data_IF_034483411873
#
_entry.id   IF_034483411873
#
_cell.length_a   1.000
_cell.length_b   1.000
_cell.length_c   1.000
_cell.angle_alpha   90.00
_cell.angle_beta   90.00
_cell.angle_gamma   90.00
#
_symmetry.space_group_name_H-M   'P 1'
#
loop_
_entity.id
_entity.type
_entity.pdbx_description
1 polymer ?
#
# COMPACT_ATOMS: atom_id res chain seq x y z
N UNK A 1 14.08 -1.92 6.57
CA UNK A 1 13.02 -1.22 6.39
C UNK A 1 12.45 -0.59 7.54
N UNK A 2 13.03 0.48 7.82
CA UNK A 2 13.24 0.84 8.90
C UNK A 2 12.16 1.97 9.57
N UNK A 3 11.48 2.33 8.78
CA UNK A 3 10.33 3.21 8.88
C UNK A 3 8.63 2.96 8.87
N UNK A 4 8.72 1.82 8.42
CA UNK A 4 7.46 1.42 8.01
C UNK A 4 7.06 1.01 9.61
N UNK A 5 6.37 1.72 9.82
CA UNK A 5 5.49 1.75 11.38
C UNK A 5 4.80 0.07 11.27
N UNK A 6 5.03 -0.43 12.47
CA UNK A 6 4.69 -2.09 12.65
C UNK A 6 5.84 -3.28 11.66
N UNK A 7 6.74 -2.11 11.38
CA UNK A 7 7.69 -3.51 10.48
C UNK A 7 7.52 -3.88 9.01
N UNK A 8 7.77 -4.82 8.27
CA UNK A 8 7.58 -5.63 7.02
C UNK A 8 6.17 -6.43 6.71
N UNK A 9 5.88 -7.34 8.55
CA UNK A 9 4.52 -7.32 8.42
C UNK A 9 3.36 -6.09 7.83
N UNK A 10 3.29 -5.24 8.59
CA UNK A 10 2.24 -4.39 8.40
C UNK A 10 2.38 -3.83 7.45
N UNK A 11 3.63 -3.65 6.54
CA UNK A 11 4.07 -3.03 5.29
C UNK A 11 3.02 -3.79 4.03
N UNK A 12 3.31 -5.42 4.29
CA UNK A 12 2.73 -6.06 3.34
C UNK A 12 1.20 -6.25 3.64
N UNK A 13 1.07 -6.27 4.47
CA UNK A 13 -0.88 -6.27 5.04
C UNK A 13 -1.59 -4.80 3.84
N UNK A 14 -0.75 -3.89 4.50
CA UNK A 14 -1.00 -2.33 3.90
C UNK A 14 -0.63 -2.49 2.15
N UNK A 15 -0.01 -2.78 1.68
CA UNK A 15 0.25 -3.14 0.50
C UNK A 15 -0.83 -4.02 -0.33
N UNK A 16 -1.45 -4.92 -0.02
CA UNK A 16 -2.15 -6.24 -0.17
C UNK A 16 -3.57 -5.27 -0.41
N UNK A 17 -3.97 -4.49 0.90
CA UNK A 17 -5.25 -3.85 1.18
C UNK A 17 -5.01 -2.20 0.07
N UNK A 18 -4.53 -1.62 -0.01
CA UNK A 18 -4.25 -1.15 -0.52
C UNK A 18 -4.69 -1.68 -2.46
N UNK A 19 -3.50 -2.05 -3.03
CA UNK A 19 -4.02 -2.72 -4.35
C UNK A 19 -4.80 -3.25 -4.27
N UNK A 20 -6.31 -3.92 -2.99
CA UNK A 20 -7.22 -4.66 -3.98
C UNK A 20 -8.30 -3.46 -3.98
N UNK A 21 -8.08 -2.24 -2.69
CA UNK A 21 -9.16 -1.19 -3.01
C UNK A 21 -8.86 -0.75 -4.22
N UNK A 22 -7.42 -0.06 -4.59
CA UNK A 22 -7.21 0.77 -5.70
C UNK A 22 -7.49 -0.14 -7.08
N UNK A 23 -7.48 -1.69 -7.16
CA UNK A 23 -8.16 -2.10 -8.02
C UNK A 23 -9.65 -2.26 -8.13
N UNK A 24 -10.66 -1.97 -6.88
CA UNK A 24 -11.62 -1.88 -6.88
C UNK A 24 -12.33 -0.57 -7.32
N UNK A 25 -11.84 0.69 -6.54
CA UNK A 25 -12.25 1.54 -7.31
C UNK A 25 -12.06 1.54 -8.70
N UNK A 26 -11.06 1.35 -9.19
CA UNK A 26 -11.04 1.75 -11.04
C UNK A 26 -11.63 1.01 -11.64
N UNK A 27 -12.09 -0.53 -10.82
CA UNK A 27 -13.43 -1.27 -11.46
C UNK A 27 -14.57 -0.67 -11.35
N UNK A 28 -15.16 0.83 -10.43
CA UNK A 28 -15.97 1.09 -10.51
C UNK A 28 -16.71 0.75 -9.31
N UNK A 29 -16.33 -0.04 -8.21
CA UNK A 29 -16.88 -0.70 -7.60
C UNK A 29 -17.70 -1.85 -7.67
N UNK A 30 -17.64 -2.45 -8.89
CA UNK A 30 -18.47 -3.49 -9.36
C UNK A 30 -16.68 -4.75 -9.37
N UNK A 31 -17.17 -5.91 -9.50
CA UNK A 31 -16.43 -7.10 -9.36
C UNK A 31 -16.63 -7.36 -10.77
N UNK A 32 -15.01 -7.28 -11.83
CA UNK A 32 -14.90 -7.86 -13.41
C UNK A 32 -15.07 -8.90 -13.44
N UNK A 33 -15.92 -9.72 -14.61
CA UNK A 33 -16.07 -10.85 -15.04
C UNK A 33 -15.22 -11.40 -15.63
N UNK A 34 -15.10 -12.74 -15.19
CA UNK A 34 -13.76 -13.93 -15.79
C UNK A 34 -12.90 -13.11 -17.08
N UNK A 35 -14.33 -12.88 -17.95
CA UNK A 35 -13.08 -12.33 -19.61
C UNK A 35 -13.20 -10.92 -19.35
N UNK A 36 -13.15 -9.63 -18.09
CA UNK A 36 -12.61 -8.65 -18.28
C UNK A 36 -11.01 -8.60 -17.30
N UNK A 37 -10.88 -9.85 -16.60
CA UNK A 37 -9.74 -10.07 -16.12
C UNK A 37 -8.42 -10.28 -17.19
N UNK A 38 -8.09 -8.84 -17.79
CA UNK A 38 -6.65 -9.18 -17.94
C UNK A 38 -5.41 -8.87 -17.41
N UNK A 39 -4.24 -8.71 -17.68
CA UNK A 39 -3.02 -8.18 -17.55
C UNK A 39 -3.18 -7.21 -16.94
N UNK A 40 -3.81 -6.13 -17.29
CA UNK A 40 -3.75 -4.62 -17.61
C UNK A 40 -4.79 -4.41 -16.18
N UNK A 41 -5.60 -5.08 -15.67
CA UNK A 41 -6.09 -4.74 -14.53
C UNK A 41 -5.21 -5.21 -13.21
N UNK A 42 -4.15 -6.31 -13.34
CA UNK A 42 -3.06 -6.51 -12.17
C UNK A 42 -2.14 -5.57 -12.25
N UNK A 43 -1.76 -5.01 -13.18
CA UNK A 43 -0.87 -3.41 -13.22
C UNK A 43 -1.71 -1.91 -12.36
N UNK A 44 -3.44 -1.95 -13.03
CA UNK A 44 -3.80 -1.31 -11.82
C UNK A 44 -3.86 -1.12 -11.10
N UNK A 45 -3.23 -2.34 -9.85
CA UNK A 45 -3.42 -2.39 -8.44
C UNK A 45 -1.88 -2.16 -8.12
N UNK A 46 -0.70 -1.90 -8.91
CA UNK A 46 0.35 -1.74 -8.60
C UNK A 46 0.44 -0.22 -7.66
N UNK A 47 -0.10 0.80 -8.13
CA UNK A 47 -0.31 2.26 -7.76
C UNK A 47 -0.84 2.16 -6.71
N UNK A 48 -2.16 1.31 -6.24
CA UNK A 48 -2.41 1.15 -4.99
C UNK A 48 -1.69 0.93 -3.77
N UNK A 49 -0.96 -0.63 -4.04
CA UNK A 49 0.55 -0.70 -3.12
C UNK A 49 1.45 0.38 -3.01
N UNK A 50 1.69 0.90 -4.16
CA UNK A 50 2.85 2.28 -3.91
C UNK A 50 2.08 3.46 -3.09
N UNK A 51 0.87 3.60 -3.48
CA UNK A 51 0.52 4.92 -2.20
C UNK A 51 0.60 4.43 -0.98
N UNK A 52 -0.33 3.16 -0.67
CA UNK A 52 -0.23 2.39 0.25
C UNK A 52 0.56 2.26 1.52
N UNK A 53 1.67 2.32 0.72
CA UNK A 53 2.76 1.87 1.26
C UNK A 53 3.71 3.50 1.51
N UNK A 54 3.15 4.49 0.97
CA UNK A 54 4.23 5.62 1.29
C UNK A 54 3.27 6.48 2.16
N UNK A 55 1.99 6.02 2.31
CA UNK A 55 1.41 6.65 3.38
C UNK A 55 2.22 5.65 4.63
N UNK A 56 2.02 4.60 4.98
CA UNK A 56 2.79 3.71 6.23
C UNK A 56 4.22 4.40 6.30
N UNK A 57 4.98 4.37 5.38
CA UNK A 57 6.08 5.24 5.55
C UNK A 57 6.16 6.88 6.17
N UNK A 58 5.20 7.27 5.33
CA UNK A 58 5.46 8.96 6.27
C UNK A 58 4.74 8.94 7.89
N UNK A 59 3.79 7.66 7.99
CA UNK A 59 3.41 7.46 9.21
C UNK A 59 4.67 7.20 10.89
N UNK A 60 5.09 5.95 9.49
CA UNK A 60 6.07 5.73 11.27
C UNK A 60 7.42 6.92 10.88
N UNK A 61 7.61 7.27 10.21
CA UNK A 61 8.45 8.21 9.52
C UNK A 61 7.74 9.51 11.10
N UNK A 62 6.94 9.92 10.73
CA UNK A 62 6.11 10.91 11.76
C UNK A 62 6.30 10.61 13.32
N UNK A 63 5.46 9.34 13.47
CA UNK A 63 5.92 8.30 14.78
C UNK A 63 7.28 8.39 15.38
N UNK A 64 8.33 7.94 14.28
CA UNK A 64 9.93 7.92 15.04
C UNK A 64 10.15 9.19 15.32
N UNK A 65 9.70 10.32 14.51
CA UNK A 65 9.95 11.48 15.17
C UNK A 65 9.26 12.13 16.64
N UNK A 66 8.05 11.94 16.27
CA UNK A 66 7.74 11.99 17.43
C UNK A 66 7.99 11.19 19.16
N UNK A 67 8.98 9.67 18.89
CA UNK A 67 9.40 8.92 19.94
C UNK A 67 10.79 9.54 19.88
N UNK A 68 11.37 10.51 19.50
CA UNK A 68 12.62 11.19 19.01
C UNK A 68 13.92 10.44 18.64
N UNK A 69 13.48 9.43 18.16
CA UNK A 69 14.44 8.41 17.40
C UNK A 69 14.91 8.71 16.06
N UNK A 70 16.25 8.98 15.65
CA UNK A 70 17.06 9.14 14.37
C UNK A 70 17.64 7.88 14.10
N UNK A 71 17.10 7.77 12.57
CA UNK A 71 17.19 6.23 12.24
C UNK A 71 17.81 6.53 10.67
N UNK A 72 18.56 7.90 10.84
CA UNK A 72 18.91 8.63 9.26
C UNK A 72 20.23 7.66 9.13
N UNK A 73 20.53 6.23 8.84
CA UNK A 73 21.65 5.68 8.55
C UNK A 73 21.04 5.03 7.39
#
# INVERSE_FOLDING_TARGET
PDRFYGGIVLAFFVAVIGSALFGLLVSGLSVPGRDDTHLAQALIAVPGAMIALAILYVVGSRADAAAGIDRSV
#
